data_IF_300680541792
#
_entry.id   IF_300680541792
#
_cell.length_a   1.000
_cell.length_b   1.000
_cell.length_c   1.000
_cell.angle_alpha   90.00
_cell.angle_beta   90.00
_cell.angle_gamma   90.00
#
_symmetry.space_group_name_H-M   'P 1'
#
loop_
_entity.id
_entity.type
_entity.pdbx_description
1 polymer ?
#
# COMPACT_ATOMS: atom_id res chain seq x y z
N UNK A 1 2.41 -6.25 15.00
CA UNK A 1 0.93 -7.24 14.29
C UNK A 1 0.21 -6.13 14.47
N UNK A 2 -0.42 -5.66 15.63
CA UNK A 2 -1.68 -4.58 15.59
C UNK A 2 -1.77 -3.67 14.43
N UNK A 3 -0.63 -2.60 14.20
CA UNK A 3 -0.86 -1.38 13.39
C UNK A 3 -1.28 -2.08 12.12
N UNK A 4 -0.72 -3.21 11.55
CA UNK A 4 -1.14 -3.24 9.67
C UNK A 4 -2.64 -4.07 9.22
N UNK A 5 -3.22 -5.02 10.57
CA UNK A 5 -4.22 -5.39 10.80
C UNK A 5 -5.18 -4.29 10.65
N UNK A 6 -4.91 -3.38 11.83
CA UNK A 6 -5.74 -1.70 12.05
C UNK A 6 -5.57 -0.99 10.71
N UNK A 7 -4.64 -0.61 10.06
CA UNK A 7 -4.76 0.33 8.92
C UNK A 7 -5.37 -0.83 7.60
N UNK A 8 -5.67 -1.64 7.56
CA UNK A 8 -6.32 -2.77 6.65
C UNK A 8 -7.38 -2.71 6.78
N UNK A 9 -7.92 -2.78 8.07
CA UNK A 9 -9.24 -2.38 8.37
C UNK A 9 -9.53 -1.27 8.20
N UNK A 10 -9.23 -0.17 8.20
CA UNK A 10 -9.80 1.53 7.97
C UNK A 10 -9.57 1.81 6.82
N UNK A 11 -8.58 1.10 5.79
CA UNK A 11 -8.65 1.25 4.38
C UNK A 11 -10.04 0.88 3.46
N UNK A 12 -10.44 0.15 3.99
CA UNK A 12 -11.79 -0.78 3.42
C UNK A 12 -12.89 -0.08 3.52
N UNK A 13 -12.99 0.42 4.87
CA UNK A 13 -14.30 1.41 4.66
C UNK A 13 -14.33 2.80 4.25
N UNK A 14 -12.82 2.94 4.31
CA UNK A 14 -12.66 4.66 3.55
C UNK A 14 -12.45 4.48 2.18
N UNK A 15 -12.23 3.13 1.42
CA UNK A 15 -12.10 2.70 0.18
C UNK A 15 -13.54 2.58 -0.37
N UNK A 16 -14.87 1.80 0.33
CA UNK A 16 -16.13 1.64 -0.05
C UNK A 16 -17.10 2.76 0.22
N UNK A 17 -16.52 3.88 0.92
CA UNK A 17 -17.13 5.32 1.46
C UNK A 17 -16.98 5.76 0.19
N UNK A 18 -15.50 5.92 -0.43
CA UNK A 18 -14.94 6.65 -1.38
C UNK A 18 -16.01 6.30 -2.79
N UNK A 19 -15.85 4.86 -2.94
CA UNK A 19 -16.55 4.02 -4.35
C UNK A 19 -18.20 4.43 -3.85
N UNK A 20 -18.37 4.10 -2.83
CA UNK A 20 -20.36 4.73 -2.78
C UNK A 20 -20.33 6.03 -3.50
N UNK A 21 -19.77 7.13 -2.53
CA UNK A 21 -19.81 8.60 -2.79
C UNK A 21 -19.34 8.76 -4.71
N UNK A 22 -18.84 8.10 -4.80
CA UNK A 22 -18.24 8.14 -6.43
C UNK A 22 -19.77 7.70 -7.44
N UNK A 23 -20.23 6.51 -6.77
CA UNK A 23 -21.48 5.72 -7.54
C UNK A 23 -22.74 6.73 -7.38
N UNK A 24 -22.81 7.46 -6.33
CA UNK A 24 -23.91 8.44 -6.03
C UNK A 24 -23.85 9.70 -6.89
N UNK A 25 -22.96 9.91 -7.03
CA UNK A 25 -22.45 11.10 -8.00
C UNK A 25 -22.38 11.18 -9.41
N UNK A 26 -21.74 9.89 -9.79
CA UNK A 26 -22.63 9.44 -10.79
C UNK A 26 -23.46 9.37 -11.38
N UNK A 27 -24.81 8.10 -10.56
CA UNK A 27 -25.95 8.20 -10.56
C UNK A 27 -26.60 9.40 -10.98
N UNK A 28 -26.25 10.15 -10.20
CA UNK A 28 -26.96 11.41 -10.06
C UNK A 28 -26.63 12.30 -11.50
N UNK A 29 -25.64 12.37 -11.43
CA UNK A 29 -24.95 12.89 -12.84
C UNK A 29 -25.63 12.69 -14.32
N UNK A 30 -26.21 10.73 -14.28
CA UNK A 30 -26.39 10.04 -15.26
C UNK A 30 -27.96 10.03 -15.36
N UNK A 31 -28.57 10.46 -14.19
CA UNK A 31 -30.20 10.45 -13.98
C UNK A 31 -30.43 11.53 -15.03
N UNK A 32 -29.68 12.68 -15.10
CA UNK A 32 -29.89 13.59 -16.08
C UNK A 32 -29.78 13.03 -17.67
N UNK A 33 -28.65 12.10 -18.19
CA UNK A 33 -29.04 11.31 -19.47
C UNK A 33 -29.36 10.43 -20.08
N UNK A 34 -30.56 9.65 -18.97
CA UNK A 34 -31.04 8.36 -19.54
C UNK A 34 -30.24 7.12 -19.83
N UNK A 35 -29.13 7.64 -18.49
CA UNK A 35 -28.13 6.13 -19.51
C UNK A 35 -28.87 5.25 -18.75
N UNK A 36 -28.74 3.55 -19.36
CA UNK A 36 -28.67 2.63 -18.94
C UNK A 36 -28.25 2.05 -17.47
N UNK A 37 -29.02 1.36 -17.01
CA UNK A 37 -28.40 1.56 -15.35
C UNK A 37 -27.51 0.47 -15.06
N UNK A 38 -27.61 -0.52 -16.31
CA UNK A 38 -26.67 -1.68 -16.62
C UNK A 38 -24.79 -1.31 -16.66
N UNK A 39 -25.17 -0.05 -17.50
CA UNK A 39 -23.81 0.75 -17.45
C UNK A 39 -23.11 1.70 -16.61
N UNK A 40 -24.06 2.12 -15.77
CA UNK A 40 -23.70 2.75 -14.71
C UNK A 40 -23.19 1.84 -13.71
N UNK A 41 -23.99 0.43 -12.90
CA UNK A 41 -23.47 -0.40 -12.17
C UNK A 41 -22.20 -1.14 -12.52
N UNK A 42 -21.64 -0.87 -13.62
CA UNK A 42 -20.38 -1.78 -14.50
C UNK A 42 -19.76 -0.65 -14.39
N UNK A 43 -19.57 0.52 -14.28
CA UNK A 43 -18.56 1.29 -14.21
C UNK A 43 -18.59 1.99 -12.95
N UNK A 44 -19.77 1.76 -11.82
CA UNK A 44 -19.71 2.05 -10.06
C UNK A 44 -18.59 0.62 -9.71
N UNK A 45 -19.13 -0.53 -10.45
CA UNK A 45 -17.55 -1.72 -10.08
C UNK A 45 -16.75 -1.88 -10.10
N UNK A 46 -16.57 -1.27 -11.37
CA UNK A 46 -15.32 -0.54 -11.95
C UNK A 46 -14.49 0.03 -11.32
N UNK A 47 -14.73 0.94 -10.87
CA UNK A 47 -14.73 1.97 -9.79
C UNK A 47 -14.18 2.04 -8.54
N UNK A 48 -14.94 0.83 -8.11
CA UNK A 48 -14.84 0.48 -6.88
C UNK A 48 -13.66 -0.73 -7.02
N UNK A 49 -13.26 -1.69 -8.06
CA UNK A 49 -12.62 -2.55 -7.88
C UNK A 49 -11.27 -1.89 -8.45
N UNK A 50 -11.15 -0.99 -8.90
CA UNK A 50 -9.85 0.22 -9.33
C UNK A 50 -9.16 0.49 -8.20
N UNK A 51 -10.31 1.66 -7.26
CA UNK A 51 -9.89 1.69 -6.05
C UNK A 51 -9.69 1.09 -5.26
N UNK A 52 -10.29 -0.03 -5.14
CA UNK A 52 -9.55 -1.19 -3.44
C UNK A 52 -8.61 -1.69 -4.03
N UNK A 53 -8.12 -1.98 -5.94
CA UNK A 53 -6.78 -2.35 -5.79
C UNK A 53 -5.85 -1.66 -5.82
N UNK A 54 -6.21 -0.34 -6.40
CA UNK A 54 -4.88 0.76 -5.64
C UNK A 54 -4.16 0.84 -4.20
N UNK A 55 -6.02 1.15 -3.65
CA UNK A 55 -5.31 0.96 -2.24
C UNK A 55 -4.58 0.06 -1.66
N UNK A 56 -5.33 -1.49 -1.62
CA UNK A 56 -4.35 -2.85 -1.68
C UNK A 56 -2.86 -2.39 -1.82
N UNK A 57 -2.13 -1.86 -3.64
CA UNK A 57 -1.16 -1.62 -3.82
C UNK A 57 -0.46 -0.61 -3.08
N UNK A 58 -0.84 0.09 -3.17
CA UNK A 58 -0.35 1.70 -1.87
C UNK A 58 -0.43 0.94 -0.75
N UNK A 59 -1.18 0.22 0.18
CA UNK A 59 -0.57 -0.61 1.61
C UNK A 59 0.11 -1.36 1.69
N UNK A 60 0.56 -2.43 0.13
CA UNK A 60 1.60 -3.08 0.28
C UNK A 60 3.11 -2.44 -0.17
N UNK A 61 2.52 -1.63 -0.74
CA UNK A 61 4.47 -0.05 -0.91
C UNK A 61 4.39 0.03 -0.05
N UNK A 62 3.82 0.61 1.12
CA UNK A 62 3.91 1.57 2.37
C UNK A 62 4.46 0.18 3.68
N UNK A 63 4.53 -0.54 3.21
CA UNK A 63 4.54 -2.15 3.85
C UNK A 63 6.04 -2.57 3.38
N UNK A 64 6.84 -2.07 3.05
CA UNK A 64 8.02 -2.30 2.33
C UNK A 64 9.16 -1.46 2.84
N UNK A 65 9.96 -1.76 3.87
CA UNK A 65 10.92 -1.07 4.29
C UNK A 65 12.38 -1.30 4.13
N UNK A 66 13.27 -0.41 3.74
CA UNK A 66 14.66 -0.41 3.22
C UNK A 66 15.42 -0.07 4.21
N UNK A 67 16.11 -1.02 4.64
CA UNK A 67 16.80 -1.30 5.93
C UNK A 67 18.25 -0.81 5.28
N UNK A 68 19.43 0.22 5.20
CA UNK A 68 20.86 0.14 4.30
C UNK A 68 21.97 0.64 5.55
N UNK A 69 22.62 -0.04 4.76
CA UNK A 69 23.86 0.57 6.07
C UNK A 69 24.50 1.95 5.87
N UNK A 70 25.16 2.01 7.29
CA UNK A 70 25.58 4.29 7.01
C UNK A 70 26.74 3.89 6.36
N UNK A 71 27.57 3.41 6.20
CA UNK A 71 29.07 3.05 6.01
C UNK A 71 29.23 3.39 4.98
N UNK A 72 30.46 4.43 5.20
CA UNK A 72 30.49 5.33 3.41
C UNK A 72 31.25 4.57 2.36
N UNK A 73 31.01 4.24 1.39
CA UNK A 73 31.07 3.30 0.28
C UNK A 73 30.33 1.88 0.51
N UNK A 74 29.43 1.67 1.38
CA UNK A 74 28.72 0.15 1.61
C UNK A 74 27.25 0.38 0.83
N UNK A 75 27.23 -0.08 -0.46
CA UNK A 75 25.64 -0.67 -1.16
C UNK A 75 24.88 -1.38 -0.55
N UNK A 76 25.06 -1.86 0.87
CA UNK A 76 24.90 -2.85 1.12
C UNK A 76 22.94 -2.11 1.69
N UNK A 77 21.75 -3.07 0.70
CA UNK A 77 20.41 -2.76 0.95
C UNK A 77 19.80 -3.84 1.28
N UNK A 78 18.70 -3.77 2.36
CA UNK A 78 17.53 -5.16 2.33
C UNK A 78 16.54 -4.35 2.29
N UNK A 79 15.28 -5.14 1.42
CA UNK A 79 14.27 -5.08 1.29
C UNK A 79 13.36 -6.14 1.60
N UNK A 80 12.71 -5.03 3.02
CA UNK A 80 11.85 -6.12 3.40
C UNK A 80 10.51 -5.66 3.95
N UNK A 81 9.40 -6.71 3.64
CA UNK A 81 7.87 -6.47 3.64
C UNK A 81 7.51 -7.29 5.22
N UNK A 82 6.76 -5.88 5.68
CA UNK A 82 5.95 -6.29 7.08
C UNK A 82 7.25 -6.39 8.24
N UNK A 83 7.79 -5.56 8.60
CA UNK A 83 8.75 -5.63 9.65
C UNK A 83 7.92 -5.01 10.88
N UNK A 84 8.19 -5.90 11.70
CA UNK A 84 7.45 -5.08 13.03
C UNK A 84 8.71 -4.22 14.03
N UNK A 85 8.32 -3.57 14.76
CA UNK A 85 9.48 -2.91 15.91
C UNK A 85 10.36 -3.86 16.34
N UNK A 86 10.02 -4.69 16.55
CA UNK A 86 11.58 -5.97 16.84
C UNK A 86 12.48 -5.86 15.94
N UNK A 87 11.60 -6.92 15.18
CA UNK A 87 12.41 -7.22 13.78
C UNK A 87 13.29 -6.10 12.64
N UNK A 88 12.66 -4.93 12.91
CA UNK A 88 13.18 -3.91 12.55
C UNK A 88 14.74 -3.55 13.45
N UNK A 89 14.53 -3.76 14.44
CA UNK A 89 15.84 -3.52 15.25
C UNK A 89 16.82 -4.30 14.49
N UNK A 90 16.46 -5.64 14.89
CA UNK A 90 17.37 -6.83 13.96
C UNK A 90 17.43 -6.78 12.51
N UNK A 91 17.04 -6.21 12.17
CA UNK A 91 17.30 -5.91 10.58
C UNK A 91 18.12 -4.63 10.48
N UNK A 92 18.13 -3.44 11.24
CA UNK A 92 19.00 -2.79 11.04
C UNK A 92 20.47 -3.53 12.04
N UNK A 93 20.75 -4.01 12.75
CA UNK A 93 21.53 -4.76 13.57
C UNK A 93 22.60 -5.48 12.34
N UNK A 94 21.29 -6.16 11.56
CA UNK A 94 22.30 -7.56 10.47
C UNK A 94 23.03 -6.22 9.94
N UNK A 95 22.24 -4.94 8.82
CA UNK A 95 22.48 -4.01 8.12
C UNK A 95 23.70 -3.62 8.55
N UNK A 96 23.99 -3.53 10.33
CA UNK A 96 25.54 -2.89 10.89
C UNK A 96 26.84 -3.66 10.72
N UNK A 97 26.40 -5.04 10.90
CA UNK A 97 27.42 -6.00 11.30
C UNK A 97 27.45 -6.84 9.87
N UNK A 98 27.25 -6.94 8.79
CA UNK A 98 26.68 -7.13 7.30
C UNK A 98 28.46 -7.43 6.90
N UNK A 99 28.94 -8.78 6.10
CA UNK A 99 29.86 -8.94 6.32
C UNK A 99 31.15 -8.09 5.01
N UNK A 100 30.29 -7.27 4.40
CA UNK A 100 31.15 -6.36 2.88
C UNK A 100 31.69 -5.41 4.03
N UNK A 101 31.82 -5.05 5.26
CA UNK A 101 32.84 -3.83 5.47
C UNK A 101 34.20 -4.34 5.75
N UNK A 102 34.25 -5.87 5.15
CA UNK A 102 36.06 -6.53 5.58
C UNK A 102 36.21 -6.72 3.55
N UNK A 103 35.75 -6.38 2.38
CA UNK A 103 36.51 -6.53 1.40
C UNK A 103 37.13 -5.38 0.49
N UNK A 104 38.01 -4.79 0.85
CA UNK A 104 39.17 -4.15 0.23
C UNK A 104 40.24 -4.94 -0.25
N UNK A 105 39.79 -4.89 -1.37
CA UNK A 105 41.81 -5.57 -2.18
C UNK A 105 42.17 -3.93 -2.50
#
# INVERSE_FOLDING_TARGET
MAGTVQRRRLALPAAALAGAVAAVSTGLRLAAYHVPASLSLSCALSVLASTVWLIAHIADALTVTTYRCQAPGCDFRVRLRITDAAESRRWQKIAAEHPSHGYRP
#
